data_IF_101431734138
#
_entry.id   IF_101431734138
#
_cell.length_a   1.000
_cell.length_b   1.000
_cell.length_c   1.000
_cell.angle_alpha   90.00
_cell.angle_beta   90.00
_cell.angle_gamma   90.00
#
_symmetry.space_group_name_H-M   'P 1'
#
loop_
_entity.id
_entity.type
_entity.pdbx_description
1 polymer ?
#
# COMPACT_ATOMS: atom_id res chain seq x y z
N UNK A 1 -22.23 68.60 -30.30
CA UNK A 1 -22.77 68.91 -28.98
C UNK A 1 -22.81 67.84 -28.40
N UNK A 2 -21.50 67.29 -27.67
CA UNK A 2 -21.07 67.72 -26.10
C UNK A 2 -22.21 67.17 -25.13
N UNK A 3 -22.02 66.67 -24.15
CA UNK A 3 -20.56 66.59 -23.33
C UNK A 3 -20.62 64.87 -22.45
N UNK A 4 -19.71 64.77 -22.21
CA UNK A 4 -19.04 63.29 -21.40
C UNK A 4 -19.59 63.42 -19.49
N UNK A 5 -19.30 62.48 -19.12
CA UNK A 5 -18.59 61.97 -18.10
C UNK A 5 -18.51 60.41 -17.87
N UNK A 6 -16.89 60.59 -17.54
CA UNK A 6 -16.53 58.82 -17.16
C UNK A 6 -16.21 58.65 -15.64
N UNK A 7 -16.05 57.64 -15.04
CA UNK A 7 -15.00 57.29 -13.81
C UNK A 7 -15.44 55.93 -13.67
N UNK A 8 -14.16 54.71 -13.99
CA UNK A 8 -12.85 54.66 -13.50
C UNK A 8 -12.87 53.92 -13.29
N UNK A 9 -11.34 52.95 -13.91
CA UNK A 9 -10.91 51.37 -13.51
C UNK A 9 -10.57 51.28 -12.63
N UNK A 10 -10.60 49.88 -12.22
CA UNK A 10 -9.58 49.42 -11.44
C UNK A 10 -9.45 47.92 -11.03
N UNK A 11 -8.38 48.08 -11.80
CA UNK A 11 -7.87 46.43 -12.07
C UNK A 11 -6.61 46.36 -10.00
N UNK A 12 -7.47 45.43 -9.45
CA UNK A 12 -7.19 45.16 -8.29
C UNK A 12 -5.78 44.16 -8.47
N UNK A 13 -4.31 44.07 -9.34
CA UNK A 13 -2.91 43.43 -8.49
C UNK A 13 -3.12 43.56 -6.87
N UNK A 14 -3.32 42.21 -6.66
CA UNK A 14 -2.63 41.68 -4.91
C UNK A 14 -1.60 40.77 -5.09
N UNK A 15 -0.53 41.00 -4.42
CA UNK A 15 0.58 40.99 -4.74
C UNK A 15 1.36 39.73 -3.66
N UNK A 16 2.32 39.00 -4.76
CA UNK A 16 2.43 38.03 -4.19
C UNK A 16 3.93 38.30 -3.10
N UNK A 17 3.54 38.54 -1.53
CA UNK A 17 4.77 38.97 -0.65
C UNK A 17 5.49 37.48 -0.16
N UNK A 18 6.37 37.66 -1.34
CA UNK A 18 8.08 36.82 -0.93
C UNK A 18 8.17 36.88 0.28
N UNK A 19 8.03 36.23 1.29
CA UNK A 19 9.13 36.08 2.12
C UNK A 19 10.25 34.82 2.35
N UNK A 20 11.58 35.72 1.61
CA UNK A 20 12.86 35.02 1.60
C UNK A 20 13.09 34.87 3.75
N UNK A 21 13.11 34.11 3.95
CA UNK A 21 14.01 33.80 5.15
C UNK A 21 15.62 33.11 4.75
N UNK A 22 16.56 33.50 4.70
CA UNK A 22 17.79 33.48 5.03
C UNK A 22 18.21 33.52 6.01
N UNK A 23 19.14 33.50 7.07
CA UNK A 23 20.46 32.60 7.03
C UNK A 23 20.80 32.28 8.12
N UNK A 24 21.73 31.06 8.89
CA UNK A 24 22.24 31.10 9.83
C UNK A 24 22.60 29.90 10.46
N UNK A 25 23.46 29.18 9.90
CA UNK A 25 24.62 28.04 10.27
C UNK A 25 25.04 28.05 11.51
N UNK A 26 25.07 27.41 12.67
CA UNK A 26 25.95 27.32 13.54
C UNK A 26 26.86 26.04 13.17
N UNK A 27 28.01 26.24 13.37
CA UNK A 27 29.19 25.14 13.27
C UNK A 27 29.81 25.75 14.68
N UNK A 28 29.70 24.25 15.38
CA UNK A 28 30.58 24.14 17.04
C UNK A 28 32.18 23.93 16.18
N UNK A 29 32.80 25.03 16.71
CA UNK A 29 34.56 24.90 17.01
C UNK A 29 34.89 23.92 17.78
N UNK A 30 35.91 23.10 17.27
CA UNK A 30 37.05 22.79 17.83
C UNK A 30 37.85 22.62 16.87
N UNK A 31 39.18 23.24 17.72
CA UNK A 31 40.44 23.22 16.39
C UNK A 31 41.50 22.32 17.83
N UNK A 32 42.32 21.67 16.65
CA UNK A 32 43.76 20.48 17.26
C UNK A 32 44.51 21.61 17.83
N UNK A 33 45.06 20.97 18.72
CA UNK A 33 46.79 21.17 19.37
C UNK A 33 47.66 19.67 19.70
N UNK A 34 48.56 19.42 19.24
CA UNK A 34 49.17 18.26 19.75
C UNK A 34 49.96 17.79 20.70
N UNK A 35 50.20 17.31 21.23
CA UNK A 35 51.38 16.50 21.37
C UNK A 35 52.15 15.34 22.19
N UNK A 36 52.42 13.85 21.60
CA UNK A 36 53.59 13.63 22.75
C UNK A 36 53.00 12.27 23.17
N UNK A 37 53.89 10.93 22.86
CA UNK A 37 54.11 9.67 23.66
C UNK A 37 53.33 9.03 24.95
N UNK A 38 52.99 7.97 24.19
CA UNK A 38 53.94 6.30 24.77
C UNK A 38 53.35 5.42 24.70
N UNK A 39 53.99 3.98 24.01
CA UNK A 39 53.50 2.94 23.94
C UNK A 39 53.22 2.29 24.91
N UNK A 40 52.53 1.02 25.85
CA UNK A 40 52.96 0.21 24.82
C UNK A 40 51.92 -1.28 24.61
N UNK A 41 51.97 -1.84 23.70
CA UNK A 41 52.38 -3.02 23.47
C UNK A 41 51.48 -4.84 23.82
N UNK A 42 51.34 -5.41 24.10
CA UNK A 42 51.34 -7.26 23.77
C UNK A 42 49.25 -7.24 23.25
N UNK A 43 48.19 -8.04 22.86
CA UNK A 43 48.55 -9.44 22.54
C UNK A 43 47.69 -10.35 21.46
N UNK A 44 48.26 -10.92 20.87
CA UNK A 44 47.57 -11.65 19.62
C UNK A 44 47.90 -12.81 20.59
N UNK A 45 46.46 -13.86 20.28
CA UNK A 45 46.53 -15.40 20.47
C UNK A 45 44.93 -15.55 19.74
N UNK A 46 45.02 -16.96 19.65
CA UNK A 46 45.65 -17.83 18.45
C UNK A 46 44.50 -19.28 18.11
N UNK A 47 44.53 -19.97 17.19
CA UNK A 47 44.33 -20.50 16.69
C UNK A 47 44.29 -21.79 17.42
N UNK A 48 43.14 -22.86 17.73
CA UNK A 48 43.43 -24.36 18.26
C UNK A 48 43.26 -25.12 17.08
N UNK A 49 43.12 -25.75 16.54
CA UNK A 49 42.84 -27.41 16.07
C UNK A 49 43.17 -28.27 16.23
N UNK A 50 42.64 -29.28 15.35
CA UNK A 50 42.63 -30.85 15.90
C UNK A 50 41.56 -31.65 16.86
N UNK A 51 40.85 -32.45 16.56
CA UNK A 51 41.68 -33.59 15.53
C UNK A 51 39.97 -34.34 15.09
N UNK A 52 40.69 -35.49 13.85
CA UNK A 52 39.75 -36.35 13.25
C UNK A 52 39.51 -37.44 13.66
N UNK A 53 38.59 -38.21 13.54
CA UNK A 53 38.44 -39.51 13.30
C UNK A 53 37.26 -39.93 12.25
N UNK A 54 37.38 -40.52 11.23
CA UNK A 54 36.56 -41.20 9.86
C UNK A 54 35.59 -42.43 10.51
N UNK A 55 34.62 -41.98 9.93
CA UNK A 55 34.11 -43.65 9.60
C UNK A 55 32.43 -43.71 8.46
N UNK A 56 33.36 -44.25 7.57
CA UNK A 56 31.86 -43.88 6.30
C UNK A 56 30.53 -44.81 6.89
N UNK A 57 29.52 -44.58 6.62
CA UNK A 57 28.10 -44.75 6.43
C UNK A 57 27.23 -44.56 4.69
N UNK A 58 26.76 -44.87 4.70
CA UNK A 58 25.86 -44.08 3.25
C UNK A 58 24.19 -43.78 3.38
N UNK A 59 23.97 -42.94 2.65
CA UNK A 59 22.84 -42.69 2.38
C UNK A 59 21.76 -42.41 3.02
N UNK A 60 21.02 -41.54 3.30
CA UNK A 60 19.68 -40.80 2.85
C UNK A 60 19.59 -39.20 2.90
N UNK A 61 18.76 -38.71 2.16
CA UNK A 61 18.09 -37.42 2.02
C UNK A 61 17.44 -37.51 2.87
N UNK A 62 17.09 -36.22 3.86
CA UNK A 62 16.09 -35.45 3.65
C UNK A 62 16.12 -34.22 4.35
N UNK A 63 15.81 -33.09 4.06
CA UNK A 63 15.67 -31.58 4.33
C UNK A 63 15.73 -31.20 5.66
N UNK A 64 16.01 -30.23 6.41
CA UNK A 64 15.60 -28.54 6.91
C UNK A 64 15.95 -27.41 6.33
N UNK A 65 15.41 -26.77 5.85
CA UNK A 65 15.91 -25.13 5.98
C UNK A 65 14.60 -24.26 6.70
N UNK A 66 14.32 -23.78 7.69
CA UNK A 66 13.79 -22.57 7.85
C UNK A 66 12.26 -22.28 7.57
N UNK A 67 11.15 -22.41 8.47
CA UNK A 67 10.07 -21.96 8.32
C UNK A 67 9.66 -20.60 8.58
N UNK A 68 9.45 -20.24 7.30
CA UNK A 68 8.60 -18.70 7.60
C UNK A 68 7.09 -18.62 7.51
N UNK A 69 6.90 -18.17 8.67
CA UNK A 69 5.47 -18.27 9.09
C UNK A 69 4.56 -17.77 7.87
N UNK A 70 3.80 -18.41 7.29
CA UNK A 70 2.83 -18.03 6.26
C UNK A 70 2.41 -19.75 6.40
N UNK A 71 0.97 -19.41 6.80
CA UNK A 71 0.77 -21.22 6.18
C UNK A 71 -0.10 -21.19 4.85
N UNK A 72 -0.13 -20.54 4.17
CA UNK A 72 -0.23 -20.30 2.95
C UNK A 72 0.34 -21.60 2.06
N UNK A 73 -0.59 -22.24 1.45
CA UNK A 73 -0.17 -23.64 0.66
C UNK A 73 0.73 -22.89 -0.59
N UNK A 74 1.87 -23.54 -0.91
CA UNK A 74 2.31 -23.78 -2.12
C UNK A 74 1.39 -23.90 -3.35
N UNK A 75 1.18 -23.09 -3.99
CA UNK A 75 -0.27 -23.00 -5.08
C UNK A 75 -0.42 -24.60 -5.43
N UNK A 76 0.85 -25.86 -5.64
CA UNK A 76 0.37 -27.45 -5.82
C UNK A 76 -0.82 -27.92 -4.70
N UNK A 77 -1.44 -27.18 -3.99
CA UNK A 77 -1.87 -28.12 -2.97
C UNK A 77 -3.38 -26.83 -3.86
N UNK A 78 -3.34 -26.01 -4.59
CA UNK A 78 -4.78 -25.43 -4.53
C UNK A 78 -5.54 -25.64 -6.30
N UNK A 79 -4.34 -26.65 -7.06
CA UNK A 79 -5.27 -26.92 -7.93
C UNK A 79 -6.64 -27.10 -8.69
N UNK A 80 -7.28 -27.29 -7.20
CA UNK A 80 -8.59 -28.08 -6.83
C UNK A 80 -9.39 -27.03 -7.16
N UNK A 81 -9.10 -25.42 -6.72
CA UNK A 81 -10.25 -24.72 -6.69
C UNK A 81 -9.85 -24.16 -8.01
N UNK A 82 -9.83 -24.33 -9.35
CA UNK A 82 -9.49 -23.38 -10.44
C UNK A 82 -11.07 -23.91 -11.16
N UNK A 83 -11.83 -25.13 -10.64
CA UNK A 83 -12.99 -25.26 -11.22
C UNK A 83 -14.25 -24.58 -10.73
N UNK A 84 -14.38 -23.93 -9.80
CA UNK A 84 -15.54 -22.99 -9.48
C UNK A 84 -15.63 -21.37 -9.97
N UNK A 85 -15.87 -22.05 -11.70
CA UNK A 85 -16.69 -20.69 -12.47
C UNK A 85 -18.02 -21.11 -12.32
N UNK A 86 -18.25 -20.93 -11.24
CA UNK A 86 -19.85 -20.54 -11.19
C UNK A 86 -20.66 -19.41 -10.53
N UNK A 87 -21.12 -18.47 -10.63
CA UNK A 87 -22.04 -17.63 -9.37
C UNK A 87 -21.37 -17.46 -8.22
N UNK A 88 -20.65 -17.44 -7.87
CA UNK A 88 -20.27 -17.01 -7.07
C UNK A 88 -18.93 -15.51 -6.84
N UNK A 89 -19.27 -14.45 -5.97
CA UNK A 89 -18.57 -13.43 -6.55
C UNK A 89 -17.08 -12.97 -5.95
N UNK A 90 -16.46 -12.79 -6.64
CA UNK A 90 -14.98 -12.64 -6.41
C UNK A 90 -14.20 -11.94 -4.63
N UNK A 91 -14.34 -12.78 -3.92
CA UNK A 91 -13.96 -11.60 -2.52
C UNK A 91 -12.74 -11.94 -2.20
N UNK A 92 -12.11 -10.89 -2.25
CA UNK A 92 -10.66 -10.36 -1.83
C UNK A 92 -10.62 -10.60 -0.70
N UNK A 93 -11.33 -9.70 0.26
CA UNK A 93 -11.30 -9.65 1.97
C UNK A 93 -12.85 -9.95 2.51
N UNK A 94 -12.95 -10.43 3.47
CA UNK A 94 -13.74 -10.52 4.44
C UNK A 94 -13.55 -10.01 5.73
N UNK A 95 -14.54 -9.18 6.45
CA UNK A 95 -14.58 -8.30 7.71
C UNK A 95 -15.06 -9.21 8.39
N UNK A 96 -15.59 -10.22 9.83
CA UNK A 96 -16.11 -11.02 10.39
C UNK A 96 -16.42 -9.68 11.70
N UNK A 97 -15.92 -8.63 11.80
CA UNK A 97 -16.94 -7.94 13.09
C UNK A 97 -16.16 -6.10 12.70
N UNK A 98 -17.37 -5.50 11.76
CA UNK A 98 -17.23 -4.43 11.34
C UNK A 98 -17.78 -3.66 12.67
N UNK A 99 -17.18 -2.79 12.82
CA UNK A 99 -18.23 -1.53 14.10
C UNK A 99 -18.37 -0.17 13.20
N UNK A 100 -19.72 0.51 12.94
CA UNK A 100 -19.92 1.53 12.53
C UNK A 100 -19.72 2.81 13.66
N UNK A 101 -18.62 3.77 12.98
CA UNK A 101 -18.66 5.10 13.57
C UNK A 101 -18.56 6.43 12.75
N UNK A 102 -18.32 7.05 13.52
CA UNK A 102 -18.64 8.20 12.60
C UNK A 102 -16.90 9.26 13.32
N UNK A 103 -16.22 9.62 12.38
CA UNK A 103 -14.97 9.88 12.38
C UNK A 103 -14.67 11.55 12.36
N UNK A 104 -14.02 11.80 13.61
CA UNK A 104 -14.13 13.56 14.10
C UNK A 104 -13.16 13.92 13.55
N UNK A 105 -11.69 13.47 13.73
CA UNK A 105 -10.70 13.57 13.00
C UNK A 105 -9.79 12.54 13.02
N UNK A 106 -8.66 13.25 11.89
CA UNK A 106 -7.17 12.17 12.15
C UNK A 106 -6.23 13.02 12.18
N UNK A 107 -5.63 12.34 13.13
CA UNK A 107 -4.13 13.18 13.76
C UNK A 107 -2.86 12.49 13.92
N UNK A 108 -1.66 12.75 13.44
CA UNK A 108 -0.06 12.14 13.80
C UNK A 108 0.04 10.94 12.82
N UNK A 109 -0.58 11.06 11.55
CA UNK A 109 -0.96 10.03 10.26
C UNK A 109 -1.57 8.80 10.99
N UNK A 110 -1.28 8.53 12.18
CA UNK A 110 -1.81 7.06 12.63
C UNK A 110 -2.60 6.91 13.22
N UNK A 111 -3.68 8.25 13.72
CA UNK A 111 -4.43 8.40 14.70
C UNK A 111 -5.43 8.64 14.15
N UNK A 112 -7.00 8.05 14.57
CA UNK A 112 -7.94 9.38 14.48
C UNK A 112 -8.88 9.49 15.69
N UNK A 113 -9.88 10.19 16.09
CA UNK A 113 -10.86 10.34 17.18
C UNK A 113 -12.09 10.02 15.97
N UNK A 114 -13.03 9.21 17.01
CA UNK A 114 -14.05 8.59 16.42
C UNK A 114 -15.27 8.51 17.54
N UNK A 115 -16.59 8.72 17.09
CA UNK A 115 -17.42 8.27 18.01
C UNK A 115 -18.49 7.09 17.48
N UNK A 116 -18.26 6.06 17.98
CA UNK A 116 -19.06 4.92 17.80
C UNK A 116 -20.54 5.03 17.98
N UNK A 117 -21.36 4.33 16.92
CA UNK A 117 -22.53 4.42 16.73
C UNK A 117 -23.38 3.06 17.73
N UNK A 118 -24.36 3.42 17.86
CA UNK A 118 -25.21 3.10 19.28
C UNK A 118 -25.95 2.16 18.45
N UNK A 119 -25.65 0.55 19.59
CA UNK A 119 -25.78 -0.76 19.28
C UNK A 119 -24.50 -1.79 18.31
N UNK A 120 -23.48 -1.03 18.92
CA UNK A 120 -21.88 -1.88 17.87
C UNK A 120 -20.88 -2.18 19.35
N UNK A 121 -21.85 -2.12 20.23
CA UNK A 121 -21.48 -2.57 21.80
C UNK A 121 -21.73 -3.67 22.14
N UNK A 122 -22.12 -4.74 21.55
CA UNK A 122 -22.63 -5.89 22.20
C UNK A 122 -21.21 -6.95 21.96
N UNK A 123 -20.29 -6.91 23.19
CA UNK A 123 -19.98 -8.53 23.23
C UNK A 123 -18.36 -8.08 24.25
N UNK A 124 -18.19 -7.77 25.24
CA UNK A 124 -17.00 -7.26 26.00
C UNK A 124 -16.88 -5.99 26.87
N UNK A 125 -17.30 -6.55 28.27
CA UNK A 125 -16.61 -5.65 29.12
C UNK A 125 -15.95 -4.06 29.29
N UNK A 126 -16.42 -3.00 30.18
CA UNK A 126 -16.50 -1.67 30.47
C UNK A 126 -15.10 -1.54 30.08
N UNK A 127 -14.12 -0.53 28.78
CA UNK A 127 -13.60 -0.14 29.18
C UNK A 127 -13.15 0.74 30.18
N UNK A 128 -11.97 0.80 31.12
CA UNK A 128 -11.53 1.81 32.01
C UNK A 128 -11.42 3.12 31.70
N UNK A 129 -12.85 3.78 32.75
CA UNK A 129 -12.92 5.37 32.45
C UNK A 129 -11.90 5.83 32.77
N UNK A 130 -11.35 7.04 32.56
CA UNK A 130 -10.48 8.13 33.00
C UNK A 130 -11.66 9.29 32.49
N UNK A 131 -12.53 9.58 34.03
CA UNK A 131 -13.46 10.74 34.25
C UNK A 131 -12.68 11.32 35.13
N UNK A 132 -12.49 12.48 34.12
CA UNK A 132 -12.33 13.99 35.60
C UNK A 132 -13.42 15.10 35.18
N UNK A 133 -13.83 15.81 36.29
CA UNK A 133 -14.96 16.24 36.68
C UNK A 133 -16.51 16.52 36.06
N UNK A 134 -17.37 16.26 37.33
CA UNK A 134 -18.53 16.55 37.43
C UNK A 134 -19.33 18.06 37.50
N UNK A 135 -20.20 18.12 36.65
CA UNK A 135 -21.10 19.24 36.72
C UNK A 135 -22.40 19.43 36.27
N UNK A 136 -23.30 18.94 36.94
CA UNK A 136 -25.15 19.48 37.31
C UNK A 136 -26.09 19.42 36.65
N UNK A 137 -26.96 18.72 35.85
CA UNK A 137 -28.05 19.09 36.09
C UNK A 137 -28.73 19.78 34.68
N UNK A 138 -28.93 18.88 33.59
CA UNK A 138 -29.49 18.84 32.32
C UNK A 138 -30.07 17.90 31.68
N UNK A 139 -31.10 17.64 30.94
CA UNK A 139 -31.27 16.40 30.13
C UNK A 139 -30.72 16.33 29.58
N UNK A 140 -30.45 14.63 29.87
CA UNK A 140 -29.16 13.66 29.43
C UNK A 140 -29.58 13.26 27.77
N UNK A 141 -29.17 13.77 27.29
CA UNK A 141 -28.28 13.20 25.64
C UNK A 141 -27.12 13.22 26.00
N UNK A 142 -26.76 11.65 26.22
CA UNK A 142 -25.55 10.84 26.82
C UNK A 142 -24.43 11.27 26.28
N UNK A 143 -23.47 11.68 26.57
CA UNK A 143 -21.93 12.33 25.84
C UNK A 143 -21.75 11.28 24.96
N UNK A 144 -22.40 11.35 23.79
CA UNK A 144 -21.48 9.63 22.89
C UNK A 144 -19.60 9.98 23.10
N UNK A 145 -19.19 8.50 24.02
CA UNK A 145 -18.00 8.77 24.02
C UNK A 145 -16.96 8.75 22.97
N UNK A 146 -15.78 9.31 23.01
CA UNK A 146 -14.78 9.38 21.80
C UNK A 146 -13.47 8.45 22.26
N UNK A 147 -13.38 7.48 20.88
CA UNK A 147 -12.69 6.56 21.05
C UNK A 147 -11.36 6.75 20.00
N UNK A 148 -10.37 6.87 20.53
CA UNK A 148 -8.48 6.92 19.51
C UNK A 148 -9.20 5.44 19.04
N UNK A 149 -8.63 5.82 17.89
CA UNK A 149 -8.68 4.54 16.91
C UNK A 149 -6.78 4.52 15.99
N UNK A 150 -6.48 3.33 15.58
CA UNK A 150 -5.83 3.21 14.90
C UNK A 150 -5.76 3.78 13.35
N UNK A 151 -5.22 4.09 12.62
CA UNK A 151 -5.28 4.71 11.48
C UNK A 151 -3.84 3.99 10.06
N UNK A 152 -4.45 3.59 9.83
CA UNK A 152 -3.53 1.91 8.74
C UNK A 152 -3.33 3.04 7.36
N UNK A 153 -3.09 4.30 7.11
CA UNK A 153 -3.36 4.35 6.38
C UNK A 153 -1.85 5.90 6.84
N UNK A 154 -0.64 5.71 5.80
CA UNK A 154 0.61 7.14 6.17
C UNK A 154 0.21 8.43 5.23
N UNK A 155 -0.40 7.99 4.24
CA UNK A 155 -0.79 9.10 3.05
C UNK A 155 -1.67 10.19 3.95
N UNK A 156 -1.95 11.56 2.95
CA UNK A 156 -2.53 12.62 3.48
C UNK A 156 -4.18 11.88 3.44
N UNK A 157 -4.66 11.25 3.05
CA UNK A 157 -6.21 10.44 2.33
C UNK A 157 -7.10 11.91 1.65
N UNK A 158 -6.17 12.19 0.83
CA UNK A 158 -6.80 13.66 0.22
C UNK A 158 -7.99 12.97 -0.64
N UNK A 159 -8.90 13.59 -0.60
CA UNK A 159 -10.20 13.15 -0.95
C UNK A 159 -11.18 13.06 -0.10
N UNK A 160 -10.45 12.11 1.20
CA UNK A 160 -11.35 11.05 1.70
C UNK A 160 -12.13 11.79 3.14
N UNK A 161 -11.34 12.93 3.59
CA UNK A 161 -11.54 13.79 4.51
C UNK A 161 -12.43 14.60 4.57
N UNK A 162 -12.73 14.86 3.65
CA UNK A 162 -14.30 16.38 3.43
C UNK A 162 -15.01 16.51 3.99
N UNK A 163 -15.86 14.92 4.79
CA UNK A 163 -16.74 15.40 5.39
C UNK A 163 -16.37 15.15 6.84
N UNK A 164 -15.26 15.51 7.20
CA UNK A 164 -15.16 15.85 8.46
C UNK A 164 -15.52 17.56 9.17
N UNK A 165 -15.67 17.69 10.47
CA UNK A 165 -16.32 15.86 11.43
C UNK A 165 -17.25 15.43 10.57
N UNK A 166 -17.39 14.25 11.49
CA UNK A 166 -18.74 13.59 11.54
C UNK A 166 -18.79 12.32 10.25
N UNK A 167 -17.49 12.25 9.22
CA UNK A 167 -17.77 11.60 8.24
C UNK A 167 -17.89 10.17 8.73
N UNK A 168 -18.70 8.98 8.09
CA UNK A 168 -19.30 7.91 8.70
C UNK A 168 -17.65 6.72 8.06
N UNK A 169 -17.74 5.69 8.92
CA UNK A 169 -16.30 5.06 8.66
C UNK A 169 -17.17 3.65 9.71
N UNK A 170 -16.38 2.72 9.01
CA UNK A 170 -15.83 0.94 9.66
C UNK A 170 -15.31 0.67 10.40
N UNK A 171 -14.93 0.12 11.25
CA UNK A 171 -13.93 -0.38 12.20
C UNK A 171 -13.88 -1.57 11.95
N UNK A 172 -12.50 -1.98 12.29
CA UNK A 172 -12.27 -3.61 13.10
C UNK A 172 -11.87 -3.15 14.06
N UNK A 173 -12.35 -4.50 15.03
CA UNK A 173 -11.98 -4.74 16.05
C UNK A 173 -10.98 -5.83 16.44
N UNK A 174 -10.09 -5.55 17.33
CA UNK A 174 -9.21 -6.65 17.65
C UNK A 174 -9.05 -7.01 19.42
N UNK A 175 -9.01 -8.23 19.52
CA UNK A 175 -9.27 -8.83 21.31
C UNK A 175 -7.88 -8.76 21.64
N UNK A 176 -6.50 -8.77 21.04
CA UNK A 176 -5.68 -9.04 21.54
C UNK A 176 -5.34 -7.85 22.34
N UNK A 177 -5.47 -8.64 23.98
CA UNK A 177 -5.03 -7.52 25.00
C UNK A 177 -3.71 -6.59 24.88
N UNK A 178 -2.99 -6.37 24.27
CA UNK A 178 -1.50 -6.09 23.94
C UNK A 178 -1.47 -4.96 22.98
N UNK A 179 -2.66 -4.94 22.34
CA UNK A 179 -2.54 -3.55 21.27
C UNK A 179 -3.14 -2.84 22.09
N UNK A 180 -2.45 -1.06 21.88
CA UNK A 180 -2.73 0.02 22.50
C UNK A 180 -3.90 0.72 22.16
N UNK A 181 -4.40 -0.14 20.93
CA UNK A 181 -5.81 0.58 19.83
C UNK A 181 -6.63 -0.54 19.73
N UNK A 182 -7.66 -0.84 20.44
CA UNK A 182 -8.63 -2.31 20.30
C UNK A 182 -9.28 -2.05 18.17
N UNK A 183 -9.31 -1.07 17.93
CA UNK A 183 -9.55 -0.89 16.71
C UNK A 183 -8.90 0.06 15.75
N UNK A 184 -9.25 -0.71 14.30
CA UNK A 184 -8.46 -0.31 13.27
C UNK A 184 -9.67 0.18 12.44
N UNK A 185 -9.24 1.49 10.82
CA UNK A 185 -9.92 2.26 10.43
C UNK A 185 -10.37 1.32 9.59
N UNK A 186 -10.63 0.86 8.77
CA UNK A 186 -10.82 -0.16 7.33
C UNK A 186 -11.69 1.07 6.72
N UNK A 187 -12.80 1.63 6.70
CA UNK A 187 -13.55 2.16 5.55
C UNK A 187 -13.72 3.41 6.06
N UNK A 188 -13.87 4.20 5.02
CA UNK A 188 -14.74 5.65 4.98
C UNK A 188 -16.00 6.02 4.00
N UNK A 189 -16.79 6.32 4.73
CA UNK A 189 -17.86 6.52 3.46
C UNK A 189 -17.52 8.00 2.86
N UNK A 190 -17.55 8.42 1.21
CA UNK A 190 -17.30 9.72 1.04
C UNK A 190 -18.59 10.02 0.50
N UNK A 191 -19.33 11.07 -0.53
CA UNK A 191 -20.32 11.66 -1.29
C UNK A 191 -19.22 12.16 -2.55
N UNK A 192 -19.87 10.91 -3.83
CA UNK A 192 -19.47 11.48 -5.09
C UNK A 192 -20.07 12.24 -5.78
N UNK A 193 -20.82 13.32 -5.33
CA UNK A 193 -21.96 14.13 -5.89
C UNK A 193 -23.36 13.61 -6.56
N UNK A 194 -23.18 11.94 -6.38
CA UNK A 194 -24.30 11.24 -7.11
C UNK A 194 -24.98 10.22 -5.82
N UNK A 195 -24.15 9.71 -5.48
CA UNK A 195 -24.03 8.58 -4.22
C UNK A 195 -23.26 8.75 -2.74
N UNK A 196 -23.56 7.69 -1.98
CA UNK A 196 -22.32 7.19 -0.94
C UNK A 196 -21.78 6.23 -1.76
N UNK A 197 -20.31 6.72 -1.57
CA UNK A 197 -19.29 5.37 -1.61
C UNK A 197 -18.47 5.03 -0.32
N UNK A 198 -18.12 3.71 -0.64
CA UNK A 198 -17.11 3.39 0.46
C UNK A 198 -15.76 3.13 -0.11
N UNK A 199 -15.01 3.82 0.72
CA UNK A 199 -13.26 3.67 0.47
C UNK A 199 -12.71 2.98 1.22
N UNK A 200 -11.64 2.19 1.04
CA UNK A 200 -11.02 1.61 1.85
C UNK A 200 -9.68 2.60 2.24
N UNK A 201 -9.25 2.73 3.43
CA UNK A 201 -7.95 3.21 4.29
C UNK A 201 -7.21 2.13 4.84
N UNK A 202 -7.09 1.46 4.39
CA UNK A 202 -6.13 -0.09 5.09
C UNK A 202 -5.47 -0.21 3.66
N UNK A 203 -4.14 0.91 3.99
CA UNK A 203 -3.33 0.91 2.58
C UNK A 203 -2.78 -0.95 2.47
N UNK A 204 -2.28 -1.41 3.54
CA UNK A 204 -1.73 -3.01 3.82
C UNK A 204 -2.22 -4.03 3.74
N UNK A 205 -3.80 -3.78 3.66
CA UNK A 205 -4.96 -4.42 3.09
C UNK A 205 -4.51 -4.77 1.70
N UNK A 206 -4.45 -4.01 0.79
CA UNK A 206 -4.32 -4.32 -0.56
C UNK A 206 -3.64 -5.57 -0.54
N UNK A 207 -2.38 -5.90 -0.50
CA UNK A 207 -1.40 -6.76 -0.27
C UNK A 207 -1.93 -8.21 -0.21
N UNK A 208 -3.30 -7.73 0.99
CA UNK A 208 -3.56 -9.33 1.25
C UNK A 208 -4.80 -9.54 0.26
N UNK A 209 -5.51 -8.61 -0.11
CA UNK A 209 -6.73 -8.44 -1.18
C UNK A 209 -5.65 -9.29 -2.48
N UNK A 210 -4.66 -8.58 -3.10
CA UNK A 210 -4.03 -8.86 -4.29
C UNK A 210 -3.66 -10.52 -4.01
N UNK A 211 -2.77 -10.79 -3.09
CA UNK A 211 -2.88 -12.43 -2.44
C UNK A 211 -4.24 -13.14 -3.06
N UNK A 212 -5.07 -13.41 -2.54
CA UNK A 212 -6.33 -13.47 -2.81
C UNK A 212 -7.00 -13.92 -4.06
N UNK A 213 -6.40 -12.70 -4.99
CA UNK A 213 -6.47 -12.50 -6.61
C UNK A 213 -5.82 -13.52 -7.22
N UNK A 214 -4.44 -13.23 -6.72
CA UNK A 214 -3.25 -14.15 -7.39
C UNK A 214 -4.38 -15.95 -7.37
N UNK A 215 -3.82 -16.23 -5.60
CA UNK A 215 -4.45 -17.61 -5.88
C UNK A 215 -5.72 -18.01 -6.25
N UNK A 216 -6.33 -17.36 -6.70
CA UNK A 216 -7.52 -17.20 -7.73
C UNK A 216 -7.80 -17.37 -8.85
N UNK A 217 -6.68 -16.45 -9.16
CA UNK A 217 -6.50 -16.26 -10.64
C UNK A 217 -7.36 -15.63 -11.39
N UNK A 218 -7.66 -14.69 -10.45
CA UNK A 218 -8.30 -13.42 -11.03
C UNK A 218 -7.82 -12.37 -11.76
N UNK A 219 -6.52 -12.28 -11.98
CA UNK A 219 -5.62 -11.01 -12.75
C UNK A 219 -4.85 -11.92 -13.53
N UNK A 220 -5.77 -12.03 -14.67
CA UNK A 220 -5.62 -12.40 -15.90
C UNK A 220 -4.45 -12.13 -17.17
N UNK A 221 -4.18 -10.92 -16.79
CA UNK A 221 -3.14 -10.34 -17.64
C UNK A 221 -1.84 -10.41 -16.75
N UNK A 222 -1.76 -11.33 -15.64
CA UNK A 222 -0.31 -11.95 -14.95
C UNK A 222 -0.17 -13.25 -15.69
N UNK A 223 -0.68 -13.77 -16.75
CA UNK A 223 -0.40 -14.84 -17.08
C UNK A 223 -0.76 -16.18 -16.16
N UNK A 224 -0.11 -17.52 -16.58
CA UNK A 224 -0.57 -18.71 -15.43
C UNK A 224 1.44 -19.02 -15.16
N UNK A 225 1.26 -19.18 -14.00
CA UNK A 225 2.07 -18.85 -13.11
C UNK A 225 2.53 -20.60 -11.90
N UNK A 226 3.00 -21.12 -10.99
CA UNK A 226 2.93 -22.04 -10.33
C UNK A 226 3.14 -21.97 -9.03
N UNK A 227 3.91 -21.00 -8.75
CA UNK A 227 3.88 -20.40 -7.24
C UNK A 227 4.10 -19.13 -7.22
N UNK A 228 3.64 -18.76 -6.07
CA UNK A 228 3.20 -16.92 -5.48
C UNK A 228 4.68 -17.11 -4.38
N UNK A 229 5.55 -16.20 -4.52
CA UNK A 229 6.28 -16.08 -3.38
C UNK A 229 5.75 -14.41 -2.82
N UNK A 230 6.05 -14.21 -1.30
CA UNK A 230 5.73 -12.91 -0.92
C UNK A 230 7.11 -12.29 -0.59
N UNK A 231 7.27 -10.95 -0.06
CA UNK A 231 8.14 -9.88 0.19
C UNK A 231 9.40 -10.20 -0.14
N UNK A 232 9.74 -10.94 -1.30
CA UNK A 232 10.63 -11.29 -2.15
C UNK A 232 11.94 -10.24 -1.91
N UNK A 233 13.27 -10.09 -1.47
CA UNK A 233 14.15 -8.92 -1.62
C UNK A 233 14.44 -9.07 -3.45
N UNK A 234 14.17 -7.92 -3.86
CA UNK A 234 15.07 -7.67 -5.52
C UNK A 234 15.79 -6.80 -5.08
N UNK A 235 15.84 -6.03 -4.21
CA UNK A 235 17.17 -4.60 -4.67
C UNK A 235 18.01 -4.54 -2.74
N UNK A 236 18.66 -3.71 -2.63
CA UNK A 236 19.86 -4.03 -1.43
C UNK A 236 18.54 -3.36 -0.30
N UNK A 237 17.66 -2.50 -0.09
CA UNK A 237 16.88 -2.34 0.38
C UNK A 237 15.58 -2.22 0.52
N UNK A 238 14.92 -2.97 -0.63
CA UNK A 238 13.49 -3.22 -1.01
C UNK A 238 13.35 -4.92 -1.57
N UNK A 239 12.15 -4.68 -1.21
CA UNK A 239 11.08 -6.29 -1.76
C UNK A 239 10.23 -5.65 -2.70
N UNK A 240 9.94 -6.44 -3.01
CA UNK A 240 8.70 -6.67 -3.77
C UNK A 240 7.36 -7.18 -3.19
N UNK A 241 6.11 -7.13 -3.41
CA UNK A 241 5.07 -7.67 -2.61
C UNK A 241 5.10 -9.04 -3.12
N UNK A 242 5.19 -9.39 -4.23
CA UNK A 242 4.68 -10.90 -4.89
C UNK A 242 5.79 -11.50 -6.00
N UNK A 243 6.31 -12.82 -6.00
CA UNK A 243 7.02 -13.10 -7.54
C UNK A 243 6.40 -13.91 -7.50
N UNK A 244 5.88 -14.46 -9.02
CA UNK A 244 5.01 -15.39 -8.99
C UNK A 244 6.19 -16.08 -10.11
N UNK A 245 5.78 -17.44 -10.06
CA UNK A 245 7.30 -18.27 -10.96
C UNK A 245 6.40 -19.45 -11.70
N UNK A 246 6.97 -19.36 -12.57
CA UNK A 246 6.41 -20.55 -13.67
C UNK A 246 7.47 -21.32 -14.01
N UNK A 247 7.46 -23.20 -14.01
CA UNK A 247 8.07 -23.54 -14.14
C UNK A 247 8.39 -24.97 -15.36
N UNK A 248 9.99 -25.23 -16.05
CA UNK A 248 10.13 -26.09 -17.12
C UNK A 248 9.57 -27.21 -16.61
N UNK A 249 9.41 -28.12 -18.08
CA UNK A 249 9.52 -29.40 -17.94
C UNK A 249 10.66 -30.24 -16.48
N UNK A 250 11.44 -29.78 -16.67
CA UNK A 250 12.50 -30.11 -15.43
C UNK A 250 12.35 -30.00 -14.54
N UNK A 251 11.27 -29.22 -13.64
CA UNK A 251 11.13 -28.23 -12.77
C UNK A 251 11.98 -27.34 -12.20
N UNK A 252 12.53 -27.11 -13.02
CA UNK A 252 13.24 -25.49 -13.38
C UNK A 252 12.39 -24.11 -13.29
N UNK A 253 13.13 -23.06 -12.93
CA UNK A 253 12.17 -21.68 -12.87
C UNK A 253 12.47 -21.52 -14.20
N UNK A 254 11.51 -21.70 -15.16
CA UNK A 254 11.31 -20.89 -16.89
C UNK A 254 11.00 -19.54 -16.45
N UNK A 255 10.26 -19.01 -15.48
CA UNK A 255 10.21 -17.49 -15.42
C UNK A 255 9.59 -17.13 -14.19
N UNK A 256 10.17 -15.90 -13.90
CA UNK A 256 9.62 -15.19 -12.74
C UNK A 256 8.76 -14.23 -13.25
N UNK A 257 8.25 -13.34 -12.71
CA UNK A 257 7.30 -12.60 -12.78
C UNK A 257 7.23 -11.81 -11.49
N UNK A 258 7.52 -10.59 -11.15
CA UNK A 258 8.27 -9.26 -9.78
C UNK A 258 6.75 -8.39 -10.07
N UNK A 259 6.28 -9.07 -8.96
CA UNK A 259 4.65 -7.86 -8.76
C UNK A 259 4.64 -7.18 -7.93
N UNK A 260 4.41 -5.81 -7.91
CA UNK A 260 4.30 -4.62 -6.48
C UNK A 260 2.99 -4.26 -6.84
N UNK A 261 2.24 -4.13 -5.67
CA UNK A 261 0.74 -3.79 -5.20
C UNK A 261 1.06 -1.95 -4.50
N UNK A 262 0.16 -1.86 -5.26
CA UNK A 262 0.02 -0.07 -4.78
C UNK A 262 -2.02 0.29 -4.38
N UNK A 263 -2.15 0.46 -3.30
CA UNK A 263 -3.26 0.87 -2.78
C UNK A 263 -3.73 2.16 -3.50
N UNK A 264 -4.90 2.49 -4.18
CA UNK A 264 -5.82 3.60 -4.80
C UNK A 264 -6.90 4.33 -3.99
N UNK A 265 -7.17 5.27 -3.40
CA UNK A 265 -8.26 5.82 -3.05
C UNK A 265 -8.40 6.60 -3.35
N UNK A 266 -7.69 7.89 -3.92
CA UNK A 266 -8.13 9.08 -4.39
C UNK A 266 -8.35 9.01 -5.88
N UNK A 267 -9.64 9.57 -6.08
CA UNK A 267 -9.93 9.82 -7.46
C UNK A 267 -10.56 11.64 -7.95
N UNK A 268 -10.35 11.71 -9.19
CA UNK A 268 -10.61 12.96 -9.89
C UNK A 268 -11.55 12.92 -10.64
N UNK A 269 -12.82 14.03 -10.38
CA UNK A 269 -13.69 14.24 -11.41
C UNK A 269 -12.99 14.40 -12.32
N UNK A 270 -14.19 14.15 -13.41
CA UNK A 270 -13.84 13.74 -15.17
C UNK A 270 -13.57 15.44 -15.51
N UNK A 271 -13.58 16.13 -16.51
CA UNK A 271 -12.93 17.05 -16.93
C UNK A 271 -14.49 17.43 -17.93
N UNK A 272 -15.32 17.29 -17.05
CA UNK A 272 -17.08 17.69 -18.08
C UNK A 272 -17.81 16.62 -17.14
N UNK A 273 -19.03 17.26 -17.63
CA UNK A 273 -20.39 16.55 -17.49
C UNK A 273 -20.33 15.23 -18.40
N UNK A 274 -19.58 14.41 -18.92
CA UNK A 274 -19.56 13.46 -19.54
C UNK A 274 -18.51 12.25 -19.24
N UNK A 275 -17.75 13.20 -18.40
CA UNK A 275 -16.22 12.29 -18.55
C UNK A 275 -15.63 12.00 -17.12
N UNK A 276 -15.24 10.84 -16.96
CA UNK A 276 -15.95 9.30 -16.18
C UNK A 276 -14.89 9.82 -14.80
N UNK A 277 -15.62 9.64 -13.64
CA UNK A 277 -14.41 9.73 -12.27
C UNK A 277 -12.90 8.68 -12.58
N UNK A 278 -11.62 9.25 -12.65
CA UNK A 278 -10.34 8.60 -12.52
C UNK A 278 -10.01 8.44 -11.67
N UNK A 279 -9.50 7.03 -11.07
CA UNK A 279 -8.77 6.77 -9.59
C UNK A 279 -7.15 7.27 -9.99
N UNK A 280 -6.67 7.98 -9.32
CA UNK A 280 -5.10 7.79 -9.23
C UNK A 280 -4.51 8.23 -7.88
N UNK A 281 -2.85 7.36 -8.57
CA UNK A 281 -1.67 7.45 -7.34
C UNK A 281 -0.77 7.56 -7.76
N UNK A 282 0.32 8.37 -7.04
CA UNK A 282 -0.14 8.32 -5.66
C UNK A 282 -0.93 9.70 -5.28
N UNK A 283 -1.57 9.94 -4.16
CA UNK A 283 -2.75 11.28 -3.66
C UNK A 283 -1.62 12.44 -3.12
N UNK A 284 0.07 12.18 -3.28
CA UNK A 284 0.86 13.12 -2.70
C UNK A 284 2.21 12.40 -3.21
N UNK A 285 3.12 13.33 -2.98
CA UNK A 285 4.66 12.86 -3.75
C UNK A 285 5.19 11.78 -2.74
N UNK A 286 5.62 10.67 -3.34
CA UNK A 286 5.73 9.09 -2.68
C UNK A 286 7.17 8.91 -2.95
N UNK A 287 8.33 9.49 -2.49
CA UNK A 287 9.83 9.06 -2.93
C UNK A 287 9.85 7.66 -2.65
N UNK A 288 9.44 6.66 -1.82
CA UNK A 288 9.21 5.31 -1.97
C UNK A 288 8.72 4.60 -2.99
N UNK A 289 7.81 5.29 -3.24
CA UNK A 289 6.79 4.48 -4.53
C UNK A 289 7.80 4.48 -6.03
N UNK A 290 8.07 6.39 -6.36
CA UNK A 290 9.27 6.27 -6.82
C UNK A 290 10.73 5.13 -7.10
N UNK A 291 11.05 5.33 -5.74
CA UNK A 291 12.32 4.12 -5.68
C UNK A 291 11.85 3.01 -6.00
N UNK A 292 10.60 2.00 -5.24
CA UNK A 292 10.23 1.25 -6.06
C UNK A 292 10.26 0.87 -7.48
N UNK A 293 9.38 1.68 -8.43
CA UNK A 293 9.05 1.60 -9.65
C UNK A 293 10.30 1.86 -10.15
N UNK A 294 11.39 2.67 -9.95
CA UNK A 294 12.78 2.49 -10.41
C UNK A 294 13.76 1.31 -10.13
N UNK A 295 14.04 0.58 -9.10
CA UNK A 295 14.35 -0.44 -8.89
C UNK A 295 13.77 -1.42 -9.44
N UNK A 296 12.70 -1.88 -9.86
CA UNK A 296 12.01 -2.82 -10.63
C UNK A 296 12.40 -2.29 -11.94
N UNK A 297 12.15 -1.27 -12.49
CA UNK A 297 13.34 -1.00 -13.81
C UNK A 297 14.36 -1.61 -14.01
N UNK A 298 15.24 -1.18 -13.62
CA UNK A 298 16.68 -1.25 -13.24
C UNK A 298 16.71 -2.94 -13.33
N UNK A 299 16.10 -3.98 -12.67
CA UNK A 299 16.31 -5.52 -12.09
C UNK A 299 15.94 -5.87 -13.59
N UNK A 300 14.67 -5.65 -14.02
CA UNK A 300 14.48 -5.84 -15.66
C UNK A 300 15.42 -5.50 -16.43
N UNK A 301 16.15 -4.84 -16.45
CA UNK A 301 16.61 -4.03 -18.08
C UNK A 301 18.26 -4.60 -17.88
N UNK A 302 19.10 -4.70 -16.29
CA UNK A 302 20.03 -4.79 -16.13
C UNK A 302 20.22 -6.41 -16.56
N UNK A 303 19.26 -7.36 -16.71
CA UNK A 303 19.27 -8.91 -17.30
C UNK A 303 18.55 -8.59 -18.23
N UNK A 304 18.14 -7.93 -19.25
CA UNK A 304 17.52 -8.06 -20.53
C UNK A 304 19.03 -7.69 -21.07
N UNK A 305 19.58 -6.75 -20.72
CA UNK A 305 21.26 -6.52 -21.50
C UNK A 305 22.20 -7.45 -21.36
N UNK A 306 22.00 -8.37 -20.37
CA UNK A 306 23.18 -9.50 -20.19
C UNK A 306 22.64 -10.53 -21.15
N UNK A 307 21.65 -10.93 -21.26
CA UNK A 307 20.97 -12.38 -22.76
C UNK A 307 21.44 -11.42 -24.20
N UNK A 308 21.60 -9.57 -24.10
CA UNK A 308 21.89 -9.71 -25.09
C UNK A 308 23.61 -9.83 -26.29
N UNK A 309 24.07 -9.60 -24.85
CA UNK A 309 25.68 -9.65 -24.67
C UNK A 309 26.64 -10.73 -24.76
N UNK A 310 26.14 -11.76 -24.09
CA UNK A 310 26.47 -13.26 -23.87
C UNK A 310 25.95 -14.41 -25.17
N UNK A 311 25.92 -13.99 -26.56
CA UNK A 311 25.54 -14.59 -27.44
C UNK A 311 25.96 -16.14 -27.61
N UNK A 312 26.16 -16.84 -26.17
CA UNK A 312 26.71 -18.28 -26.02
C UNK A 312 25.55 -18.86 -25.32
N UNK A 313 24.56 -19.71 -25.89
CA UNK A 313 24.06 -20.77 -25.65
C UNK A 313 25.10 -21.74 -24.45
N UNK A 314 25.37 -21.47 -23.39
CA UNK A 314 25.17 -22.36 -21.96
C UNK A 314 24.35 -22.54 -21.29
N UNK A 315 23.76 -23.35 -21.62
CA UNK A 315 22.68 -24.11 -21.03
C UNK A 315 22.23 -24.07 -19.52
N UNK A 316 22.86 -23.44 -18.80
CA UNK A 316 21.72 -23.05 -17.67
C UNK A 316 20.85 -21.87 -17.45
N UNK A 317 19.88 -21.67 -18.62
CA UNK A 317 19.40 -20.47 -19.08
C UNK A 317 18.89 -19.86 -17.52
N UNK A 318 18.95 -18.71 -17.38
CA UNK A 318 18.19 -17.93 -16.15
C UNK A 318 16.88 -17.61 -16.46
N UNK A 319 15.92 -17.86 -15.35
CA UNK A 319 14.86 -17.58 -15.38
C UNK A 319 14.69 -16.12 -16.47
N UNK A 320 13.24 -16.44 -17.29
CA UNK A 320 13.32 -15.00 -17.85
C UNK A 320 12.61 -14.19 -16.74
N UNK A 321 12.58 -13.37 -16.91
CA UNK A 321 12.14 -12.11 -15.89
C UNK A 321 11.33 -10.91 -16.77
N UNK A 322 9.70 -11.09 -15.82
CA UNK A 322 8.90 -10.23 -16.56
C UNK A 322 8.63 -9.19 -15.14
N UNK A 323 7.43 -8.05 -14.86
CA UNK A 323 7.17 -7.35 -13.84
C UNK A 323 6.00 -6.88 -14.02
N UNK A 324 4.45 -6.46 -13.00
CA UNK A 324 3.79 -5.62 -13.04
C UNK A 324 3.94 -4.77 -11.86
N UNK A 325 2.81 -4.07 -11.73
CA UNK A 325 2.53 -3.25 -10.52
C UNK A 325 0.97 -3.25 -10.91
N UNK A 326 0.48 -3.75 -9.74
CA UNK A 326 -1.15 -3.91 -9.59
C UNK A 326 -1.50 -2.66 -8.75
N UNK A 327 -2.44 -1.61 -9.31
CA UNK A 327 -2.64 -0.68 -8.51
C UNK A 327 -4.54 -1.18 -8.30
N UNK A 328 -4.43 -1.63 -6.85
CA UNK A 328 -5.88 -2.09 -6.84
C UNK A 328 -6.85 -0.25 -6.13
N UNK A 329 -7.91 -0.27 -6.81
CA UNK A 329 -8.59 0.84 -6.16
C UNK A 329 -9.48 0.76 -5.25
N UNK A 330 -9.57 0.91 -4.23
CA UNK A 330 -10.45 0.68 -3.25
C UNK A 330 -11.63 1.37 -2.97
N UNK A 331 -12.39 1.17 -4.19
CA UNK A 331 -13.54 2.15 -4.63
C UNK A 331 -14.06 1.60 -5.90
N UNK A 332 -15.53 1.64 -5.90
CA UNK A 332 -16.02 1.21 -6.67
C UNK A 332 -17.18 2.16 -8.01
N UNK A 333 -16.70 3.72 -7.94
CA UNK A 333 -16.52 4.44 -8.71
C UNK A 333 -16.30 5.41 -9.57
N UNK A 334 -14.80 4.66 -9.99
CA UNK A 334 -13.98 4.64 -11.02
C UNK A 334 -14.60 3.97 -11.93
N UNK A 335 -14.24 4.27 -13.39
CA UNK A 335 -14.61 3.80 -14.73
C UNK A 335 -12.82 3.46 -15.05
N UNK A 336 -11.72 4.58 -14.68
CA UNK A 336 -10.82 4.84 -15.48
C UNK A 336 -9.19 4.76 -14.31
N UNK A 337 -8.54 4.37 -14.20
CA UNK A 337 -7.23 4.50 -13.48
C UNK A 337 -6.10 5.38 -14.38
N UNK A 338 -5.10 5.94 -13.57
CA UNK A 338 -4.26 6.94 -13.88
C UNK A 338 -3.22 7.44 -12.42
N UNK A 339 -2.01 7.46 -13.42
CA UNK A 339 -0.88 8.08 -12.66
C UNK A 339 -0.50 9.45 -12.17
N UNK A 340 -1.00 9.61 -11.35
CA UNK A 340 -1.08 11.47 -11.00
C UNK A 340 0.04 12.28 -11.20
N UNK A 341 0.03 12.77 -12.33
CA UNK A 341 0.67 13.69 -12.76
C UNK A 341 0.62 14.80 -11.43
N UNK A 342 -0.43 15.48 -11.00
CA UNK A 342 -1.16 16.66 -10.40
C UNK A 342 -0.01 16.41 -8.97
N UNK A 343 -0.39 14.85 -8.66
CA UNK A 343 0.76 14.82 -7.15
C UNK A 343 1.78 14.50 -7.09
N UNK A 344 2.54 13.24 -7.89
CA UNK A 344 3.60 13.41 -8.18
C UNK A 344 3.86 13.03 -9.98
N UNK A 345 4.56 14.31 -10.31
CA UNK A 345 4.94 13.98 -11.46
C UNK A 345 6.20 13.50 -12.15
N UNK A 346 7.10 12.95 -10.95
CA UNK A 346 8.14 12.20 -10.89
C UNK A 346 7.79 10.81 -11.14
N UNK A 347 6.63 10.03 -9.93
CA UNK A 347 6.11 9.12 -10.27
C UNK A 347 5.55 8.83 -11.62
N UNK A 348 4.87 10.00 -11.77
CA UNK A 348 4.25 9.30 -13.56
C UNK A 348 4.62 9.66 -14.29
N UNK A 349 5.91 9.75 -14.47
CA UNK A 349 7.56 9.76 -15.56
C UNK A 349 7.81 8.51 -15.22
N UNK A 350 8.27 8.16 -14.37
CA UNK A 350 8.58 6.97 -13.71
C UNK A 350 7.83 5.39 -14.20
N UNK A 351 6.58 5.71 -13.82
CA UNK A 351 5.31 4.60 -14.38
C UNK A 351 5.36 4.52 -16.42
N UNK A 352 6.09 5.82 -16.72
CA UNK A 352 5.81 5.56 -18.30
C UNK A 352 7.23 4.89 -18.86
N UNK A 353 8.06 4.98 -18.15
CA UNK A 353 9.55 4.54 -18.35
C UNK A 353 9.27 3.07 -17.88
N UNK A 354 9.04 2.69 -17.20
CA UNK A 354 8.77 1.38 -16.31
C UNK A 354 7.79 0.42 -17.51
N UNK A 355 6.61 1.14 -17.97
CA UNK A 355 5.82 0.48 -19.05
C UNK A 355 6.69 0.61 -20.18
N UNK A 356 7.08 1.15 -20.57
CA UNK A 356 8.11 0.97 -21.76
C UNK A 356 9.60 -0.01 -21.94
N UNK A 357 9.24 -0.48 -20.72
CA UNK A 357 10.57 -1.10 -20.52
C UNK A 357 9.88 -2.62 -20.11
N UNK A 358 8.52 -2.51 -20.27
CA UNK A 358 7.74 -3.66 -20.64
C UNK A 358 7.38 -4.51 -19.23
N UNK A 359 6.99 -3.25 -18.37
CA UNK A 359 6.77 -3.60 -16.71
C UNK A 359 4.66 -3.62 -16.93
N UNK A 360 4.29 -4.03 -16.97
CA UNK A 360 2.49 -3.90 -16.85
C UNK A 360 2.33 -3.35 -15.82
N UNK A 361 1.35 -2.22 -16.20
CA UNK A 361 0.50 -1.65 -15.28
C UNK A 361 -0.89 -1.94 -15.55
N UNK A 362 -1.43 -2.19 -14.46
CA UNK A 362 -2.62 -3.09 -14.31
C UNK A 362 -3.60 -2.26 -13.43
N UNK A 363 -4.78 -1.50 -13.45
CA UNK A 363 -5.29 -1.26 -12.46
C UNK A 363 -6.46 -2.03 -12.41
N UNK A 364 -7.00 -2.20 -11.03
CA UNK A 364 -8.14 -3.31 -10.46
C UNK A 364 -9.18 -2.29 -9.66
N UNK A 365 -10.33 -2.52 -9.71
CA UNK A 365 -10.99 -2.07 -8.82
C UNK A 365 -11.97 -2.85 -7.75
N UNK A 366 -12.19 -2.70 -6.39
CA UNK A 366 -13.25 -3.22 -5.81
C UNK A 366 -14.14 -2.63 -4.95
N UNK A 367 -15.03 -3.28 -4.71
CA UNK A 367 -16.33 -2.57 -4.03
C UNK A 367 -16.13 -3.24 -2.47
N UNK A 368 -16.50 -1.91 -1.65
CA UNK A 368 -16.43 -2.30 0.10
C UNK A 368 -17.56 -2.38 0.39
N UNK A 369 -18.17 -3.53 0.90
CA UNK A 369 -19.53 -3.62 1.16
C UNK A 369 -19.84 -3.92 2.85
N UNK A 370 -19.39 -2.69 3.45
CA UNK A 370 -19.98 -3.18 4.74
C UNK A 370 -21.34 -3.97 5.23
N UNK A 371 -21.77 -4.48 6.14
CA UNK A 371 -23.09 -4.94 6.37
C UNK A 371 -23.35 -4.70 8.01
N UNK A 372 -24.06 -3.61 8.43
CA UNK A 372 -24.40 -3.23 9.68
C UNK A 372 -24.74 -3.65 10.05
N UNK A 373 -25.94 -4.38 9.28
CA UNK A 373 -26.82 -5.71 10.27
C UNK A 373 -26.29 -6.49 10.77
N UNK A 374 -25.82 -6.42 10.70
CA UNK A 374 -24.71 -8.71 10.69
C UNK A 374 -23.07 -8.11 11.30
N UNK A 375 -22.89 -6.94 11.53
CA UNK A 375 -21.36 -6.32 11.85
C UNK A 375 -20.19 -6.82 11.20
N UNK A 376 -20.79 -7.21 9.83
CA UNK A 376 -19.84 -7.86 8.73
C UNK A 376 -19.67 -6.80 7.75
N UNK A 377 -18.34 -7.54 6.99
CA UNK A 377 -18.19 -6.80 5.31
C UNK A 377 -17.50 -7.42 4.57
N UNK A 378 -17.51 -7.54 3.27
CA UNK A 378 -16.94 -7.79 2.52
C UNK A 378 -16.09 -6.88 1.34
N UNK A 379 -14.86 -7.13 0.67
CA UNK A 379 -14.51 -6.51 -0.64
C UNK A 379 -14.35 -7.35 -1.42
N UNK A 380 -14.88 -7.01 -2.53
CA UNK A 380 -15.68 -7.85 -3.81
C UNK A 380 -14.42 -7.30 -5.15
N UNK A 381 -13.40 -8.05 -5.67
CA UNK A 381 -12.95 -7.35 -6.93
C UNK A 381 -13.64 -7.43 -8.09
N UNK A 382 -14.43 -6.35 -8.93
CA UNK A 382 -14.95 -5.86 -10.42
C UNK A 382 -14.62 -5.94 -11.17
N UNK A 383 -13.11 -5.60 -11.30
CA UNK A 383 -12.62 -6.04 -12.31
C UNK A 383 -11.37 -4.97 -12.71
N UNK A 384 -10.93 -5.27 -13.96
CA UNK A 384 -9.58 -3.94 -14.61
C UNK A 384 -10.47 -3.02 -14.71
N UNK A 385 -9.59 -1.94 -14.50
CA UNK A 385 -9.50 -0.42 -14.82
C UNK A 385 -8.86 -0.20 -15.96
N UNK A 386 -9.22 0.59 -17.40
CA UNK A 386 -8.80 0.63 -18.46
C UNK A 386 -7.55 1.69 -17.79
N UNK A 387 -6.12 2.37 -18.07
CA UNK A 387 -5.38 2.81 -18.23
C UNK A 387 -5.43 3.96 -18.77
N UNK A 388 -5.52 5.06 -18.38
CA UNK A 388 -5.75 6.49 -18.84
C UNK A 388 -4.26 6.92 -19.83
N UNK A 389 -4.46 7.12 -21.18
CA UNK A 389 -3.10 7.06 -22.18
C UNK A 389 -2.96 8.87 -21.62
N UNK A 390 -1.79 8.98 -21.12
CA UNK A 390 -1.00 10.15 -20.85
C UNK A 390 -1.11 10.74 -22.36
N UNK A 391 -1.77 11.91 -22.50
CA UNK A 391 -1.81 12.52 -23.89
C UNK A 391 -0.76 13.36 -24.63
N UNK A 392 0.38 12.59 -25.16
CA UNK A 392 1.63 12.68 -25.61
C UNK A 392 1.73 14.30 -25.86
#
# INVERSE_FOLDING_TARGET
MASARGVGAAAFKMQLRNRKRDFASRAATVSSSDASSATPAKKRAAKANSSSLGTKAVGRKVEVVAPTRSQFPVLSALKDRANCASNGSAVLLKYPNLVPARLLRRYKRFLADVVLLDGAVDGGESVETNTATEVDGGAHAGAQEVVTVYCPNTGPMLGLLDGLPNARVQLSRSDDPKRKYAYTLEMIQVHNGERDVWVGVHSTSANRMVEQALASRWLAELGNYDSVRREVKFAKNSRVDFVLTTNAEDGSVAHEKYVEVKSVTLALEGSGATSPRCAVFPDTVSTRAQKHVTELTELLSTKAKAKATDGKENETAAPKLSGAIVFLVQRDDCSEFAASIQHDKKFAELCAVAAQSGIQLLGYSCSLEPDEANNSGAVRLLGPLPLQKVAA
#
